data_IF_903378262077
#
_entry.id   IF_903378262077
#
_cell.length_a   1.000
_cell.length_b   1.000
_cell.length_c   1.000
_cell.angle_alpha   90.00
_cell.angle_beta   90.00
_cell.angle_gamma   90.00
#
_symmetry.space_group_name_H-M   'P 1'
#
loop_
_entity.id
_entity.type
_entity.pdbx_description
1 polymer ?
#
# COMPACT_ATOMS: atom_id res chain seq x y z
N UNK A 1 5.75 3.43 -6.77
CA UNK A 1 5.51 3.79 -5.68
C UNK A 1 6.62 4.78 -4.57
N UNK A 2 6.13 5.18 -3.48
CA UNK A 2 7.61 5.93 -3.16
C UNK A 2 7.23 5.62 -1.24
N UNK A 3 8.13 6.06 -0.01
CA UNK A 3 8.01 6.03 0.97
C UNK A 3 7.19 7.53 1.21
N UNK A 4 6.39 6.93 2.26
CA UNK A 4 4.94 7.91 2.75
C UNK A 4 3.92 8.15 2.00
N UNK A 5 3.76 7.46 0.80
CA UNK A 5 2.24 7.25 -0.02
C UNK A 5 1.39 6.66 0.41
N UNK A 6 0.55 6.76 -0.10
CA UNK A 6 -1.24 5.99 0.66
C UNK A 6 -1.22 4.76 -0.72
N UNK A 7 -1.90 3.69 -0.21
CA UNK A 7 -2.25 2.79 -0.82
C UNK A 7 -3.26 1.83 -0.49
N UNK A 8 -3.74 1.15 -1.31
CA UNK A 8 -4.52 0.13 -0.96
C UNK A 8 -4.30 -1.40 -1.72
N UNK A 9 -4.92 -2.05 -1.31
CA UNK A 9 -5.28 -3.50 -2.52
C UNK A 9 -5.83 -3.20 -3.48
N UNK A 10 -5.33 -4.04 -4.40
CA UNK A 10 -5.47 -4.43 -5.88
C UNK A 10 -6.45 -5.35 -6.27
N UNK A 11 -7.33 -5.57 -6.13
CA UNK A 11 -8.32 -7.39 -6.33
C UNK A 11 -8.40 -7.70 -4.94
N UNK A 12 -8.39 -7.29 -3.50
CA UNK A 12 -8.85 -7.56 -2.67
C UNK A 12 -10.45 -7.63 -1.95
N UNK A 13 -10.59 -8.32 -1.00
CA UNK A 13 -11.47 -8.06 -0.18
C UNK A 13 -11.32 -6.96 0.65
N UNK A 14 -10.12 -7.01 1.10
CA UNK A 14 -9.66 -6.01 2.65
C UNK A 14 -9.33 -4.84 2.26
N UNK A 15 -10.30 -3.75 1.63
CA UNK A 15 -10.50 -2.49 1.52
C UNK A 15 -10.07 -1.56 2.49
N UNK A 16 -8.70 -1.03 2.76
CA UNK A 16 -7.67 -0.51 3.69
C UNK A 16 -6.91 0.40 3.48
N UNK A 17 -6.90 1.81 4.05
CA UNK A 17 -5.66 2.36 3.19
C UNK A 17 -4.33 2.20 4.13
N UNK A 18 -3.26 1.87 3.74
CA UNK A 18 -2.09 1.89 4.39
C UNK A 18 -0.80 3.03 3.96
N UNK A 19 0.16 2.79 4.60
CA UNK A 19 1.20 4.10 4.52
C UNK A 19 2.44 3.67 4.16
N UNK A 20 2.99 3.41 2.95
CA UNK A 20 4.15 2.96 2.80
C UNK A 20 5.32 3.13 3.79
N UNK A 21 6.42 2.49 4.77
CA UNK A 21 7.39 2.80 5.47
C UNK A 21 8.51 3.13 5.16
N UNK A 22 8.84 2.16 4.07
CA UNK A 22 10.14 1.99 3.67
C UNK A 22 10.14 2.24 1.85
N UNK A 23 11.50 2.35 1.50
CA UNK A 23 12.09 2.16 0.17
C UNK A 23 11.45 1.11 -0.27
N UNK A 24 10.88 1.26 -1.63
CA UNK A 24 10.82 -0.39 -2.44
C UNK A 24 11.88 -0.93 -2.70
N UNK A 25 11.79 -2.45 -2.51
CA UNK A 25 13.17 -3.14 -2.78
C UNK A 25 12.96 -4.00 -3.96
N UNK A 26 13.93 -4.34 -4.60
CA UNK A 26 13.88 -5.39 -5.98
C UNK A 26 14.45 -6.67 -5.17
N UNK A 27 13.09 -7.59 -5.10
CA UNK A 27 13.82 -9.13 -4.90
C UNK A 27 13.68 -10.09 -6.00
N UNK A 28 14.44 -10.59 -6.22
CA UNK A 28 14.20 -11.59 -7.21
C UNK A 28 13.48 -11.01 -8.82
N UNK A 29 13.93 -10.13 -9.29
CA UNK A 29 12.88 -9.07 -10.20
C UNK A 29 11.75 -8.81 -10.03
N UNK A 30 11.29 -9.09 -8.37
CA UNK A 30 9.92 -8.26 -7.85
C UNK A 30 10.32 -7.70 -7.44
N UNK A 31 9.36 -6.16 -7.24
CA UNK A 31 9.43 -5.20 -6.66
C UNK A 31 8.24 -5.36 -4.88
N UNK A 32 9.25 -5.21 -4.19
CA UNK A 32 7.96 -5.03 -2.62
C UNK A 32 8.23 -4.20 -1.63
N UNK A 33 7.05 -3.15 -1.16
CA UNK A 33 7.24 -2.72 -0.62
C UNK A 33 6.57 -2.81 0.89
N UNK A 34 7.28 -2.07 1.86
CA UNK A 34 6.54 -2.22 2.92
C UNK A 34 6.16 -1.47 3.67
N UNK A 35 4.84 -1.74 4.23
CA UNK A 35 3.70 -1.04 4.92
C UNK A 35 3.17 -1.07 6.22
N UNK A 36 2.53 -0.60 6.71
CA UNK A 36 2.02 -0.53 8.06
C UNK A 36 0.73 -1.18 8.00
N UNK A 37 0.66 -2.32 9.08
CA UNK A 37 -0.87 -2.53 9.04
C UNK A 37 -0.76 -3.01 10.58
N UNK A 38 -1.98 -2.15 11.77
CA UNK A 38 -1.73 -2.60 13.15
C UNK A 38 -0.41 -2.16 14.18
N UNK A 39 0.20 -1.22 13.10
CA UNK A 39 1.80 -0.91 13.85
C UNK A 39 2.73 -2.07 13.27
N UNK A 40 2.35 -2.79 12.68
CA UNK A 40 3.26 -4.02 12.14
C UNK A 40 3.72 -4.05 11.14
N UNK A 41 5.24 -3.76 10.32
CA UNK A 41 5.31 -3.63 8.98
C UNK A 41 5.16 -5.48 8.75
N UNK A 42 5.03 -5.19 7.46
CA UNK A 42 4.75 -6.11 6.06
C UNK A 42 5.16 -5.87 4.95
N UNK A 43 5.76 -6.48 4.72
CA UNK A 43 6.86 -6.85 2.96
C UNK A 43 5.27 -7.11 1.94
N UNK A 44 4.90 -6.61 1.02
CA UNK A 44 4.05 -6.82 -0.02
C UNK A 44 4.44 -6.51 -1.71
N UNK A 45 4.38 -7.24 -2.18
CA UNK A 45 4.75 -7.07 -3.71
C UNK A 45 3.80 -5.95 -3.98
N UNK A 46 4.53 -4.95 -5.29
CA UNK A 46 4.06 -3.67 -5.49
C UNK A 46 2.68 -3.96 -6.20
N UNK A 47 2.62 -5.43 -7.00
CA UNK A 47 1.35 -5.42 -8.00
C UNK A 47 0.25 -5.92 -7.51
N UNK A 48 0.09 -6.03 -5.92
CA UNK A 48 -0.71 -6.25 -5.70
C UNK A 48 -0.90 -4.83 -4.48
N UNK A 49 -0.73 -3.73 -5.16
CA UNK A 49 -1.24 -2.48 -4.72
C UNK A 49 -1.51 -1.15 -5.47
N UNK A 50 -2.49 -0.58 -5.52
CA UNK A 50 -2.29 0.73 -6.07
C UNK A 50 -2.24 2.21 -4.79
N UNK A 51 -1.89 3.21 -5.92
CA UNK A 51 -2.17 4.31 -5.01
C UNK A 51 -3.40 4.72 -4.76
N UNK A 52 -3.59 5.07 -3.35
CA UNK A 52 -5.27 5.44 -2.94
C UNK A 52 -5.69 7.00 -3.73
N UNK A 53 -6.61 7.14 -3.79
CA UNK A 53 -7.11 8.28 -4.82
C UNK A 53 -7.23 9.46 -3.85
N UNK A 54 -7.33 10.90 -3.81
CA UNK A 54 -7.20 12.17 -3.32
C UNK A 54 -8.95 11.66 -2.37
N UNK A 55 -10.29 10.99 -3.04
CA UNK A 55 -11.24 11.32 -2.53
C UNK A 55 -10.97 10.02 -1.22
N UNK A 56 -10.25 8.97 -1.54
CA UNK A 56 -10.01 8.03 -0.16
C UNK A 56 -9.64 8.41 0.88
N UNK A 57 -8.33 9.35 0.48
CA UNK A 57 -7.50 9.47 1.31
C UNK A 57 -8.46 10.62 2.63
N UNK A 58 -8.89 11.65 1.80
CA UNK A 58 -10.07 12.99 2.53
C UNK A 58 -10.83 11.88 2.99
N UNK A 59 -11.97 11.07 2.71
CA UNK A 59 -12.56 10.07 3.52
C UNK A 59 -12.16 9.16 4.44
N UNK A 60 -10.43 8.81 4.56
CA UNK A 60 -9.77 7.95 5.31
C UNK A 60 -10.87 6.26 5.14
N UNK A 61 -10.85 6.17 3.85
CA UNK A 61 -11.32 4.72 3.22
C UNK A 61 -11.18 4.76 2.07
N UNK A 62 -10.86 3.19 1.33
CA UNK A 62 -11.19 3.07 0.18
C UNK A 62 -12.60 3.34 -0.13
N UNK A 63 -13.15 3.75 -1.33
CA UNK A 63 -14.24 4.31 -2.25
C UNK A 63 -14.28 2.82 -3.35
N UNK A 64 -15.98 2.52 -3.16
CA UNK A 64 -15.99 1.36 -4.02
C UNK A 64 -16.21 1.94 -5.54
#
# INVERSE_FOLDING_TARGET
>A
MKKGDIVCFDGGLNKNLYKIELKPKLKSRILYLVISIEGRRREIMEQFLRLAKPEEIEANRVLD
#
